data_IF_315011721376
#
_entry.id   IF_315011721376
#
_cell.length_a   1.000
_cell.length_b   1.000
_cell.length_c   1.000
_cell.angle_alpha   90.00
_cell.angle_beta   90.00
_cell.angle_gamma   90.00
#
_symmetry.space_group_name_H-M   'P 1'
#
loop_
_entity.id
_entity.type
_entity.pdbx_description
1 polymer ?
#
# COMPACT_ATOMS: atom_id res chain seq x y z
N UNK A 1 51.86 -11.91 61.74
CA UNK A 1 51.03 -11.10 60.28
C UNK A 1 50.63 -11.86 59.32
N UNK A 2 49.76 -12.62 58.85
CA UNK A 2 49.70 -13.07 58.31
C UNK A 2 48.99 -12.72 56.74
N UNK A 3 49.27 -12.80 55.67
CA UNK A 3 49.00 -11.94 54.85
C UNK A 3 47.40 -11.89 53.82
N UNK A 4 46.51 -10.84 53.80
CA UNK A 4 45.76 -10.49 53.54
C UNK A 4 45.50 -11.26 51.97
N UNK A 5 46.49 -11.49 51.52
CA UNK A 5 46.89 -11.91 50.10
C UNK A 5 46.19 -12.98 49.18
N UNK A 6 45.88 -13.75 50.75
CA UNK A 6 45.14 -15.27 50.45
C UNK A 6 43.83 -15.07 50.77
N UNK A 7 42.88 -14.19 50.95
CA UNK A 7 41.61 -14.11 51.12
C UNK A 7 41.33 -13.39 49.70
N UNK A 8 41.87 -12.22 49.16
CA UNK A 8 42.07 -11.80 47.88
C UNK A 8 41.63 -12.55 46.91
N UNK A 9 42.93 -13.76 46.57
CA UNK A 9 42.60 -14.65 45.57
C UNK A 9 41.71 -15.74 45.51
N UNK A 10 40.92 -16.09 47.16
CA UNK A 10 40.18 -17.27 46.93
C UNK A 10 38.79 -16.55 46.67
N UNK A 11 38.11 -15.49 46.88
CA UNK A 11 37.48 -14.44 46.21
C UNK A 11 37.23 -14.33 45.07
N UNK A 12 38.35 -13.73 44.73
CA UNK A 12 38.67 -13.84 43.03
C UNK A 12 38.41 -14.87 42.23
N UNK A 13 38.90 -15.84 42.43
CA UNK A 13 38.35 -17.27 42.10
C UNK A 13 37.05 -18.24 41.71
N UNK A 14 36.14 -17.74 42.93
CA UNK A 14 34.95 -17.89 42.81
C UNK A 14 33.84 -16.85 42.52
N UNK A 15 34.14 -15.56 41.93
CA UNK A 15 33.72 -14.54 41.18
C UNK A 15 33.56 -15.08 39.49
N UNK A 16 34.95 -15.84 39.21
CA UNK A 16 34.89 -15.74 37.28
C UNK A 16 33.90 -17.10 37.00
N UNK A 17 33.38 -18.21 37.85
CA UNK A 17 32.49 -18.69 37.01
C UNK A 17 31.31 -18.54 37.23
N UNK A 18 30.66 -16.92 38.00
CA UNK A 18 29.34 -16.69 37.77
C UNK A 18 28.98 -15.48 36.75
N UNK A 19 30.04 -15.38 36.47
CA UNK A 19 29.68 -14.85 34.65
C UNK A 19 29.60 -15.36 33.45
N UNK A 20 30.19 -16.47 33.38
CA UNK A 20 29.85 -17.47 32.40
C UNK A 20 28.46 -18.29 32.48
N UNK A 21 27.96 -18.00 33.39
CA UNK A 21 26.13 -18.91 33.44
C UNK A 21 25.20 -17.48 32.40
N UNK A 22 25.60 -16.36 32.31
CA UNK A 22 24.76 -15.72 31.27
C UNK A 22 24.27 -16.04 29.99
N UNK A 23 25.13 -17.33 29.07
CA UNK A 23 24.79 -17.75 28.00
C UNK A 23 23.56 -18.75 28.05
N UNK A 24 22.30 -18.58 28.95
CA UNK A 24 21.37 -19.70 28.67
C UNK A 24 20.23 -19.52 27.73
N UNK A 25 20.22 -18.68 26.59
CA UNK A 25 19.18 -18.48 25.67
C UNK A 25 19.10 -18.93 24.84
N UNK A 26 20.40 -19.75 23.83
CA UNK A 26 20.92 -19.85 22.34
C UNK A 26 19.30 -21.47 21.98
N UNK A 27 19.31 -21.75 22.66
CA UNK A 27 17.97 -23.11 22.60
C UNK A 27 16.26 -21.96 22.20
N UNK A 28 16.38 -20.71 22.68
CA UNK A 28 15.08 -20.31 22.62
C UNK A 28 15.40 -19.51 21.53
N UNK A 29 16.29 -18.53 21.50
CA UNK A 29 16.92 -17.56 19.81
C UNK A 29 16.25 -18.64 18.90
N UNK A 30 17.39 -19.97 19.04
CA UNK A 30 17.30 -20.57 17.57
C UNK A 30 15.88 -20.96 16.80
N UNK A 31 14.97 -21.47 18.29
CA UNK A 31 13.50 -22.11 18.07
C UNK A 31 13.16 -20.89 17.88
N UNK A 32 12.43 -19.31 18.40
CA UNK A 32 12.01 -18.17 17.57
C UNK A 32 12.39 -17.78 16.19
N UNK A 33 13.73 -17.87 15.97
CA UNK A 33 14.13 -17.71 14.27
C UNK A 33 13.85 -18.62 13.71
N UNK A 34 14.01 -20.48 14.13
CA UNK A 34 13.00 -21.10 13.50
C UNK A 34 11.54 -20.65 13.07
N UNK A 35 10.71 -20.53 13.85
CA UNK A 35 9.32 -19.97 14.05
C UNK A 35 9.31 -18.54 13.01
N UNK A 36 10.15 -17.57 12.95
CA UNK A 36 10.55 -16.98 12.18
C UNK A 36 10.38 -16.79 10.72
N UNK A 37 11.52 -17.60 10.36
CA UNK A 37 11.54 -18.27 8.97
C UNK A 37 10.29 -18.91 8.38
N UNK A 38 10.07 -20.21 9.45
CA UNK A 38 8.04 -20.94 8.83
C UNK A 38 7.54 -20.05 8.57
N UNK A 39 7.23 -19.05 9.36
CA UNK A 39 6.01 -17.66 9.16
C UNK A 39 6.41 -17.07 8.36
N UNK A 40 7.60 -16.90 7.60
CA UNK A 40 8.16 -15.85 6.65
C UNK A 40 8.11 -16.47 5.53
N UNK A 41 8.60 -18.13 5.23
CA UNK A 41 8.10 -18.72 4.03
C UNK A 41 6.64 -18.85 3.96
N UNK A 42 5.48 -19.65 4.97
CA UNK A 42 4.33 -19.12 5.13
C UNK A 42 3.92 -18.10 4.46
N UNK A 43 4.26 -17.13 4.69
CA UNK A 43 3.64 -15.45 4.39
C UNK A 43 3.95 -15.35 2.44
N UNK A 44 5.61 -15.67 2.27
CA UNK A 44 5.96 -15.87 0.68
C UNK A 44 5.34 -16.47 0.20
N UNK A 45 4.54 -17.42 0.28
CA UNK A 45 3.40 -18.88 -0.34
C UNK A 45 1.70 -17.74 -0.46
N UNK A 46 1.88 -17.24 0.43
CA UNK A 46 0.24 -15.87 0.61
C UNK A 46 0.12 -15.52 -0.86
N UNK A 47 -1.15 -15.84 -1.33
CA UNK A 47 -1.58 -15.31 -2.43
C UNK A 47 -1.40 -13.79 -2.22
N UNK A 48 -0.77 -13.54 -3.22
CA UNK A 48 -0.92 -11.75 -3.42
C UNK A 48 -1.51 -11.33 -4.69
N UNK A 49 -2.47 -10.59 -4.91
CA UNK A 49 -2.78 -10.14 -5.93
C UNK A 49 -2.14 -9.07 -7.20
N UNK A 50 -1.74 -9.86 -8.16
CA UNK A 50 -0.86 -9.13 -9.57
C UNK A 50 -1.90 -7.46 -9.67
N UNK A 51 -0.68 -6.91 -10.02
CA UNK A 51 -0.81 -5.48 -10.46
C UNK A 51 -2.18 -5.44 -11.67
N UNK A 52 -2.45 -6.25 -12.43
CA UNK A 52 -3.47 -6.46 -13.29
C UNK A 52 -4.93 -6.39 -12.32
N UNK A 53 -4.46 -6.89 -11.30
CA UNK A 53 -6.08 -7.20 -10.60
C UNK A 53 -6.48 -5.87 -10.15
N UNK A 54 -5.23 -4.86 -9.28
CA UNK A 54 -5.39 -3.96 -9.08
C UNK A 54 -5.58 -2.95 -9.63
N UNK A 55 -5.42 -2.91 -11.12
CA UNK A 55 -5.80 -1.83 -12.23
C UNK A 55 -7.06 -2.25 -12.52
N UNK A 56 -7.30 -3.27 -12.65
CA UNK A 56 -9.13 -3.47 -12.66
C UNK A 56 -9.62 -3.00 -11.59
N UNK A 57 -9.52 -2.90 -10.57
CA UNK A 57 -10.53 -2.23 -9.09
C UNK A 57 -10.05 -1.00 -9.19
N UNK A 58 -9.37 -0.14 -9.99
CA UNK A 58 -8.66 1.02 -9.82
C UNK A 58 -9.62 1.78 -11.13
N UNK A 59 -9.64 0.64 -12.24
CA UNK A 59 -10.70 0.97 -13.52
C UNK A 59 -12.37 1.19 -13.17
N UNK A 60 -12.56 -0.05 -12.25
CA UNK A 60 -14.17 0.37 -11.92
C UNK A 60 -14.17 1.68 -10.59
N UNK A 61 -13.16 2.13 -10.07
CA UNK A 61 -13.52 3.31 -9.42
C UNK A 61 -13.38 4.60 -10.39
N UNK A 62 -12.84 4.22 -10.98
CA UNK A 62 -12.57 5.59 -12.23
C UNK A 62 -14.35 5.69 -12.53
N UNK A 63 -14.63 4.56 -13.44
CA UNK A 63 -16.17 4.64 -14.09
C UNK A 63 -17.13 5.33 -12.98
N UNK A 64 -16.63 5.10 -11.53
CA UNK A 64 -17.68 5.21 -10.47
C UNK A 64 -17.54 6.99 -9.65
N UNK A 65 -16.56 6.98 -10.15
CA UNK A 65 -16.05 8.68 -9.75
C UNK A 65 -17.12 9.51 -10.79
N UNK A 66 -17.10 9.17 -12.20
CA UNK A 66 -17.37 9.88 -13.48
C UNK A 66 -18.90 9.64 -12.86
N UNK A 67 -20.20 8.56 -12.87
CA UNK A 67 -21.10 8.86 -12.72
C UNK A 67 -21.55 9.59 -11.56
N UNK A 68 -20.96 8.98 -10.32
CA UNK A 68 -21.40 9.93 -8.91
C UNK A 68 -21.42 11.38 -8.98
N UNK A 69 -19.68 11.93 -9.26
CA UNK A 69 -19.86 13.59 -10.02
C UNK A 69 -20.70 13.90 -10.86
N UNK A 70 -20.84 13.03 -12.01
CA UNK A 70 -21.87 13.95 -13.01
C UNK A 70 -23.53 13.86 -12.35
N UNK A 71 -23.55 12.83 -11.38
CA UNK A 71 -25.18 13.34 -10.82
C UNK A 71 -24.83 13.91 -9.45
N UNK A 72 -23.61 14.64 -9.15
CA UNK A 72 -23.59 15.61 -8.10
C UNK A 72 -23.41 14.48 -6.78
N UNK A 73 -23.62 13.78 -6.97
CA UNK A 73 -23.24 12.64 -5.65
C UNK A 73 -22.08 12.42 -5.18
N UNK A 74 -21.53 13.57 -4.47
CA UNK A 74 -20.22 14.21 -3.99
C UNK A 74 -19.55 13.32 -3.27
N UNK A 75 -20.58 12.98 -2.22
CA UNK A 75 -20.00 12.10 -0.88
C UNK A 75 -19.45 10.63 -1.73
N UNK A 76 -20.09 9.82 -2.43
CA UNK A 76 -19.73 8.97 -3.57
C UNK A 76 -18.67 8.61 -4.01
N UNK A 77 -18.89 9.92 -5.28
CA UNK A 77 -17.42 10.23 -6.10
C UNK A 77 -16.34 10.80 -4.56
N UNK A 78 -16.22 10.76 -3.59
CA UNK A 78 -15.15 11.06 -2.67
C UNK A 78 -14.90 9.88 -2.25
N UNK A 79 -15.69 8.82 -1.57
CA UNK A 79 -15.92 7.39 -1.82
C UNK A 79 -14.55 6.73 -2.37
N UNK A 80 -14.92 6.72 -3.96
CA UNK A 80 -14.83 6.29 -5.23
C UNK A 80 -13.02 6.95 -5.11
N UNK A 81 -13.21 8.00 -5.02
CA UNK A 81 -11.38 8.93 -5.08
C UNK A 81 -10.93 8.15 -3.92
N UNK A 82 -11.02 7.94 -2.60
CA UNK A 82 -10.24 7.45 -1.71
C UNK A 82 -9.62 5.76 -2.05
N UNK A 83 -11.29 5.20 -2.63
CA UNK A 83 -10.58 3.69 -2.88
C UNK A 83 -9.58 3.83 -4.15
N UNK A 84 -9.11 4.52 -4.70
CA UNK A 84 -8.26 4.44 -5.72
C UNK A 84 -6.63 4.53 -5.11
N UNK A 85 -7.08 5.78 -4.18
CA UNK A 85 -5.63 6.39 -3.46
C UNK A 85 -5.25 4.90 -2.85
N UNK A 86 -6.06 4.31 -1.95
CA UNK A 86 -5.78 3.14 -1.35
C UNK A 86 -5.29 2.03 -1.85
N UNK A 87 -6.14 1.72 -3.02
CA UNK A 87 -5.29 0.84 -4.00
C UNK A 87 -3.87 1.33 -4.14
N UNK A 88 -3.76 2.14 -4.85
CA UNK A 88 -2.60 2.69 -5.00
C UNK A 88 -1.02 2.86 -3.92
N UNK A 89 -1.75 2.55 -2.82
CA UNK A 89 -0.65 2.55 -1.85
C UNK A 89 -0.70 0.66 -1.17
N UNK A 90 -1.65 -0.40 -1.53
CA UNK A 90 -1.05 -1.51 -1.66
C UNK A 90 -0.38 -1.76 -3.35
N UNK A 91 -0.70 -1.42 -4.18
CA UNK A 91 0.60 -1.72 -5.46
C UNK A 91 1.79 -1.48 -4.70
N UNK A 92 1.43 -0.39 -4.48
CA UNK A 92 3.26 -0.22 -4.04
C UNK A 92 3.58 -1.08 -2.69
N UNK A 93 2.85 -1.38 -1.48
CA UNK A 93 3.02 -2.55 -0.72
C UNK A 93 3.36 -3.82 -1.12
N UNK A 94 2.46 -4.17 -2.31
CA UNK A 94 2.20 -5.76 -2.70
C UNK A 94 2.99 -5.88 -3.85
N UNK A 95 3.02 -4.81 -4.86
CA UNK A 95 4.03 -5.03 -6.21
C UNK A 95 5.17 -4.62 -5.97
N UNK A 96 6.01 -4.63 -4.83
CA UNK A 96 7.17 -4.03 -4.93
C UNK A 96 8.84 -4.52 -6.05
N UNK A 97 8.27 -5.54 -7.00
CA UNK A 97 8.91 -6.00 -8.03
C UNK A 97 8.54 -5.83 -9.50
N UNK A 98 7.30 -4.76 -9.49
CA UNK A 98 7.35 -4.25 -10.68
C UNK A 98 7.62 -2.96 -11.08
N UNK A 99 8.34 -2.80 -11.97
CA UNK A 99 8.69 -1.35 -12.25
C UNK A 99 7.84 -0.16 -12.43
N UNK A 100 7.00 -0.94 -12.89
CA UNK A 100 5.14 0.31 -13.14
C UNK A 100 5.13 1.14 -12.20
N UNK A 101 5.64 0.54 -10.59
CA UNK A 101 5.86 1.67 -9.18
C UNK A 101 6.04 2.65 -9.35
N UNK A 102 7.31 2.93 -10.17
CA UNK A 102 7.74 4.28 -10.47
C UNK A 102 6.99 5.16 -11.21
N UNK A 103 6.19 4.97 -12.03
CA UNK A 103 4.77 6.02 -12.49
C UNK A 103 4.23 6.37 -12.44
N UNK A 104 4.01 5.86 -10.76
CA UNK A 104 2.41 5.82 -10.07
C UNK A 104 2.34 7.31 -9.58
N UNK A 105 3.25 8.30 -9.12
CA UNK A 105 3.32 9.37 -9.38
C UNK A 105 3.01 10.46 -9.79
N UNK A 106 2.40 9.85 -11.30
CA UNK A 106 2.03 10.39 -12.56
C UNK A 106 0.02 10.57 -12.11
N UNK A 107 -0.40 10.35 -11.50
CA UNK A 107 -1.45 9.95 -11.05
C UNK A 107 -2.00 10.65 -9.67
N UNK A 108 -1.45 11.16 -8.78
CA UNK A 108 -1.32 12.05 -7.53
C UNK A 108 -1.63 13.35 -7.78
N UNK A 109 -1.18 14.52 -9.34
CA UNK A 109 -1.76 15.64 -9.01
C UNK A 109 -3.21 15.67 -9.44
N UNK A 110 -3.09 14.61 -10.61
CA UNK A 110 -4.62 14.55 -10.79
C UNK A 110 -5.49 14.02 -10.14
N UNK A 111 -5.65 13.11 -9.56
CA UNK A 111 -6.72 12.56 -8.10
C UNK A 111 -6.62 13.66 -7.07
N UNK A 112 -5.52 14.16 -6.75
CA UNK A 112 -6.18 15.93 -6.12
C UNK A 112 -6.95 17.08 -6.56
N UNK A 113 -6.44 16.92 -7.66
CA UNK A 113 -7.49 17.87 -8.39
C UNK A 113 -8.91 17.37 -8.31
N UNK A 114 -9.19 16.28 -8.97
CA UNK A 114 -10.44 15.47 -8.73
C UNK A 114 -10.76 15.89 -7.11
N UNK A 115 -10.47 15.37 -6.31
CA UNK A 115 -10.80 15.76 -5.00
C UNK A 115 -11.36 16.87 -4.70
N UNK A 116 -10.15 17.99 -4.97
CA UNK A 116 -10.46 19.26 -4.95
C UNK A 116 -11.78 19.51 -5.54
N UNK A 117 -12.15 19.23 -6.67
CA UNK A 117 -13.71 19.80 -7.47
C UNK A 117 -14.64 19.03 -6.65
N UNK A 118 -14.75 17.93 -6.19
CA UNK A 118 -15.00 17.12 -5.38
C UNK A 118 -15.69 18.08 -3.75
N UNK A 119 -14.53 18.15 -3.59
CA UNK A 119 -14.67 19.13 -1.61
C UNK A 119 -15.73 20.40 -2.56
N UNK A 120 -14.63 21.15 -3.63
CA UNK A 120 -15.58 21.91 -3.60
C UNK A 120 -17.35 22.48 -4.20
N UNK A 121 -17.73 20.79 -4.93
CA UNK A 121 -18.73 20.74 -5.24
C UNK A 121 -19.05 21.26 -6.49
N UNK A 122 -17.84 21.74 -7.41
CA UNK A 122 -18.84 21.89 -8.78
C UNK A 122 -18.28 21.35 -9.68
N UNK A 123 -19.15 21.34 -10.75
CA UNK A 123 -19.27 20.31 -11.68
C UNK A 123 -18.57 20.06 -12.71
N UNK A 124 -18.42 21.87 -12.96
CA UNK A 124 -17.43 21.94 -14.52
C UNK A 124 -15.84 21.63 -14.12
N UNK A 125 -15.60 22.16 -12.68
CA UNK A 125 -14.41 21.71 -12.45
C UNK A 125 -13.57 20.02 -12.15
N UNK A 126 -15.00 19.33 -11.69
CA UNK A 126 -15.16 18.17 -11.67
C UNK A 126 -14.67 17.45 -13.22
N UNK A 127 -15.29 17.87 -13.94
CA UNK A 127 -15.39 17.09 -14.87
C UNK A 127 -13.97 17.35 -15.74
N UNK A 128 -13.55 18.60 -15.75
CA UNK A 128 -11.93 18.96 -15.95
C UNK A 128 -10.88 18.34 -15.15
N UNK A 129 -11.26 18.30 -14.12
CA UNK A 129 -10.38 17.38 -13.29
C UNK A 129 -10.51 16.04 -13.55
N UNK A 130 -11.34 15.41 -13.86
CA UNK A 130 -11.40 13.66 -14.24
C UNK A 130 -11.05 13.28 -15.49
N UNK A 131 -11.17 14.33 -16.56
CA UNK A 131 -10.52 14.00 -17.84
C UNK A 131 -9.04 14.32 -17.78
N UNK A 132 -8.21 15.01 -16.75
CA UNK A 132 -6.76 15.39 -16.52
C UNK A 132 -6.96 14.05 -16.03
N UNK A 133 -7.45 13.10 -15.07
CA UNK A 133 -7.06 11.90 -14.27
C UNK A 133 -7.12 10.91 -15.44
N UNK A 134 -8.15 10.74 -16.28
CA UNK A 134 -8.33 9.84 -17.19
C UNK A 134 -6.79 10.11 -18.21
N UNK A 135 -6.62 11.29 -18.70
CA UNK A 135 -5.15 11.65 -19.53
C UNK A 135 -3.73 11.09 -18.93
N UNK A 136 -4.43 11.01 -17.36
CA UNK A 136 -2.78 10.50 -16.64
C UNK A 136 -3.14 9.04 -16.41
N UNK A 137 -3.92 8.26 -16.33
CA UNK A 137 -4.36 7.15 -16.62
C UNK A 137 -3.09 6.28 -17.90
N UNK A 138 -3.49 7.06 -18.97
CA UNK A 138 -2.89 6.84 -20.14
C UNK A 138 -1.53 7.13 -20.35
N UNK A 139 -1.23 8.25 -19.88
CA UNK A 139 0.59 9.03 -19.75
C UNK A 139 1.31 7.66 -18.50
N UNK A 140 0.78 7.02 -17.59
CA UNK A 140 1.27 6.40 -16.97
C UNK A 140 1.51 4.81 -17.88
N UNK A 141 0.18 4.44 -18.39
CA UNK A 141 0.07 3.27 -19.16
C UNK A 141 1.33 3.12 -20.49
N UNK A 142 1.39 4.58 -20.61
CA UNK A 142 2.60 5.02 -22.15
C UNK A 142 4.42 4.43 -21.66
N UNK A 143 3.94 5.43 -20.16
CA UNK A 143 5.38 4.95 -19.54
C UNK A 143 6.04 4.03 -19.36
N UNK A 144 5.01 3.04 -19.14
CA UNK A 144 5.57 1.56 -18.81
C UNK A 144 5.07 0.70 -20.35
N UNK A 145 5.06 1.16 -21.20
CA UNK A 145 4.76 0.26 -22.36
C UNK A 145 3.41 -1.24 -22.55
N UNK A 146 2.77 -0.06 -21.82
CA UNK A 146 1.22 -0.43 -21.64
C UNK A 146 0.23 0.19 -22.82
N UNK A 147 0.67 1.17 -23.46
CA UNK A 147 0.24 1.82 -24.58
C UNK A 147 -1.15 1.30 -25.02
N UNK A 148 -1.07 -0.20 -25.09
CA UNK A 148 -1.93 -0.93 -25.77
C UNK A 148 -3.38 -0.83 -24.68
N UNK A 149 -3.45 -0.44 -23.51
CA UNK A 149 -4.66 -0.43 -22.41
C UNK A 149 -4.69 0.85 -22.09
N UNK A 150 -6.01 1.38 -23.36
CA UNK A 150 -6.25 2.59 -23.62
C UNK A 150 -7.45 3.12 -22.65
N UNK A 151 -7.52 3.93 -21.16
CA UNK A 151 -8.66 4.17 -20.72
C UNK A 151 -9.06 5.73 -21.52
N UNK A 152 -10.80 5.45 -21.20
CA UNK A 152 -11.57 6.57 -22.17
C UNK A 152 -12.33 7.33 -20.72
N UNK A 153 -13.03 8.60 -21.25
CA UNK A 153 -14.18 8.73 -20.95
C UNK A 153 -15.53 7.55 -20.32
N UNK A 154 -16.03 6.89 -19.09
CA UNK A 154 -17.26 6.38 -19.03
C UNK A 154 -17.84 6.62 -20.02
N UNK A 155 -19.18 6.21 -20.84
CA UNK A 155 -19.94 5.80 -21.94
C UNK A 155 -20.91 5.50 -20.93
N UNK A 156 -21.19 4.22 -20.40
CA UNK A 156 -21.76 3.34 -19.51
C UNK A 156 -21.75 3.26 -18.25
N UNK A 157 -23.04 3.55 -16.99
CA UNK A 157 -22.13 2.74 -15.86
C UNK A 157 -21.42 1.59 -15.69
N UNK A 158 -21.07 1.21 -14.75
CA UNK A 158 -19.80 0.03 -14.96
C UNK A 158 -20.98 -1.42 -14.08
N UNK A 159 -22.09 -0.41 -12.91
CA UNK A 159 -22.68 -1.89 -12.66
C UNK A 159 -24.27 -1.10 -13.07
N UNK A 160 -25.21 -2.08 -13.31
CA UNK A 160 -26.46 -1.88 -13.40
C UNK A 160 -27.22 -2.09 -12.05
N UNK A 161 -26.88 -2.31 -10.76
CA UNK A 161 -27.52 -2.57 -9.75
C UNK A 161 -26.92 -1.22 -8.57
N UNK A 162 -25.87 -0.21 -9.08
CA UNK A 162 -25.78 0.78 -8.78
C UNK A 162 -26.47 1.70 -9.15
N UNK A 163 -27.26 2.73 -7.83
CA UNK A 163 -27.61 4.12 -8.16
C UNK A 163 -26.67 4.82 -8.13
N UNK A 164 -26.72 6.25 -8.45
CA UNK A 164 -25.38 6.81 -8.82
C UNK A 164 -26.09 8.62 -8.26
N UNK A 165 -27.73 8.64 -8.51
CA UNK A 165 -28.17 9.86 -8.23
C UNK A 165 -28.26 9.85 -6.41
N UNK A 166 -28.09 10.70 -6.51
CA UNK A 166 -28.65 11.03 -4.61
C UNK A 166 -29.95 11.30 -4.48
N UNK A 167 -30.68 11.00 -3.42
CA UNK A 167 -31.79 10.57 -2.88
C UNK A 167 -32.58 11.43 -2.27
#
# INVERSE_FOLDING_TARGET
>A
MKPFSSLLKSILIILLPVLFTACGSQNGDQKLQAKVDSLTTQLAQTYKPGLGEFMMGIQVHHAKIWYAGKNQNWDLADFEVGEIKETLEDVKKYCTDRPEIKSLPILYPALDSVSNAIKARNLKRFETSFALLTSSCNRCHQSTHHQFNVIKMPDTPPFTNQEFKVK
#
